data_IF_141674555988
#
_entry.id   IF_141674555988
#
_cell.length_a   1.000
_cell.length_b   1.000
_cell.length_c   1.000
_cell.angle_alpha   90.00
_cell.angle_beta   90.00
_cell.angle_gamma   90.00
#
_symmetry.space_group_name_H-M   'P 1'
#
loop_
_entity.id
_entity.type
_entity.pdbx_description
1 polymer ?
#
# COMPACT_ATOMS: atom_id res chain seq x y z
N UNK A 1 -13.62 -33.29 1.90
CA UNK A 1 -13.82 -32.21 0.70
C UNK A 1 -12.39 -31.35 1.95
N UNK A 2 -11.48 -31.29 1.64
CA UNK A 2 -9.97 -30.51 2.17
C UNK A 2 -10.36 -28.93 3.10
N UNK A 3 -10.72 -28.75 4.22
CA UNK A 3 -11.27 -27.50 4.45
C UNK A 3 -10.10 -26.45 4.16
N UNK A 4 -10.01 -25.67 2.99
CA UNK A 4 -9.27 -24.84 3.00
C UNK A 4 -9.44 -23.71 3.58
N UNK A 5 -8.58 -23.60 4.87
CA UNK A 5 -7.65 -22.65 5.67
C UNK A 5 -7.62 -21.38 4.65
N UNK A 6 -8.11 -20.42 5.13
CA UNK A 6 -8.32 -18.82 4.39
C UNK A 6 -7.36 -18.19 5.23
N UNK A 7 -6.26 -17.52 4.71
CA UNK A 7 -5.58 -16.55 5.32
C UNK A 7 -6.17 -15.06 5.65
N UNK A 8 -5.73 -14.51 6.79
CA UNK A 8 -6.66 -13.16 6.93
C UNK A 8 -5.66 -12.30 7.20
N UNK A 9 -5.99 -10.82 6.80
CA UNK A 9 -4.55 -9.79 7.32
C UNK A 9 -5.68 -8.78 7.45
N UNK A 10 -4.99 -7.87 8.00
CA UNK A 10 -5.70 -6.84 8.74
C UNK A 10 -5.75 -5.72 7.97
N UNK A 11 -6.65 -4.97 7.47
CA UNK A 11 -6.56 -3.66 6.90
C UNK A 11 -5.79 -2.70 7.16
N UNK A 12 -4.91 -2.12 6.48
CA UNK A 12 -4.35 -0.82 7.14
C UNK A 12 -4.69 -0.21 7.53
N UNK A 13 -5.90 0.56 6.87
CA UNK A 13 -6.72 1.68 7.18
C UNK A 13 -7.49 1.44 8.99
N UNK A 14 -8.73 0.64 8.68
CA UNK A 14 -9.60 -0.05 9.67
C UNK A 14 -9.31 -0.94 10.33
N UNK A 15 -8.46 -1.46 10.32
CA UNK A 15 -8.28 -2.98 11.19
C UNK A 15 -8.54 -3.99 11.23
N UNK A 16 -9.52 -4.12 10.62
CA UNK A 16 -10.57 -4.68 10.54
C UNK A 16 -9.70 -6.25 9.55
N UNK A 17 -9.60 -7.05 10.31
CA UNK A 17 -9.45 -8.92 9.35
C UNK A 17 -10.75 -9.18 8.25
N UNK A 18 -9.62 -9.07 7.24
CA UNK A 18 -10.04 -9.39 5.91
C UNK A 18 -9.53 -10.65 5.08
N UNK A 19 -9.89 -11.62 4.71
CA UNK A 19 -9.91 -12.53 3.94
C UNK A 19 -8.41 -12.03 2.72
N UNK A 20 -7.22 -12.74 3.07
CA UNK A 20 -6.17 -12.25 1.91
C UNK A 20 -6.68 -12.76 0.72
N UNK A 21 -7.29 -13.14 0.15
CA UNK A 21 -7.91 -13.19 -1.54
C UNK A 21 -8.82 -11.91 -2.04
N UNK A 22 -9.80 -11.45 -1.01
CA UNK A 22 -10.44 -9.88 -0.82
C UNK A 22 -9.27 -9.04 -0.91
N UNK A 23 -8.61 -9.30 -0.14
CA UNK A 23 -7.97 -8.11 0.65
C UNK A 23 -6.88 -7.33 -0.86
N UNK A 24 -6.76 -6.00 -1.13
CA UNK A 24 -6.16 -5.20 -1.87
C UNK A 24 -4.91 -5.37 -1.46
N UNK A 25 -3.83 -5.85 -2.05
CA UNK A 25 -2.57 -5.88 -2.00
C UNK A 25 -2.00 -4.89 -2.83
N UNK A 26 -1.11 -3.61 -1.85
CA UNK A 26 -0.38 -2.45 -2.59
C UNK A 26 0.99 -2.92 -2.03
N UNK A 27 2.08 -2.74 -2.91
CA UNK A 27 3.74 -2.62 -2.24
C UNK A 27 3.96 -1.32 -2.32
N UNK A 28 4.35 -0.87 -1.60
CA UNK A 28 4.67 0.92 -1.40
C UNK A 28 6.29 1.02 -1.03
N UNK A 29 7.12 1.64 -1.73
CA UNK A 29 7.86 2.40 -1.32
C UNK A 29 8.38 3.36 -1.13
N UNK A 30 8.12 3.76 0.39
CA UNK A 30 8.09 5.20 0.71
C UNK A 30 9.62 6.01 0.30
N UNK A 31 9.50 6.88 -0.35
CA UNK A 31 10.36 7.99 -0.77
C UNK A 31 10.49 8.89 0.09
N UNK A 32 11.48 8.69 1.42
CA UNK A 32 11.15 9.74 2.78
C UNK A 32 12.22 10.72 1.70
N UNK A 33 11.81 11.65 1.55
CA UNK A 33 12.55 13.02 1.10
C UNK A 33 13.38 13.58 2.43
N UNK A 34 14.69 13.04 2.60
CA UNK A 34 15.12 13.61 4.15
C UNK A 34 14.73 15.08 3.72
N UNK A 35 14.45 15.83 5.09
CA UNK A 35 14.49 17.45 5.18
C UNK A 35 15.91 17.96 5.78
N UNK A 36 16.56 16.98 4.97
CA UNK A 36 17.97 17.38 5.98
C UNK A 36 19.09 18.41 4.65
N UNK A 37 19.11 19.38 5.71
CA UNK A 37 20.41 19.93 5.13
C UNK A 37 21.63 20.04 3.80
N UNK A 38 21.80 20.13 2.98
CA UNK A 38 22.72 19.81 2.12
C UNK A 38 24.37 19.67 2.52
N UNK A 39 24.65 19.60 3.62
CA UNK A 39 25.76 19.07 4.63
C UNK A 39 25.87 17.75 5.01
N UNK A 40 24.51 17.15 4.90
CA UNK A 40 24.82 15.74 5.85
C UNK A 40 24.65 14.96 4.64
N UNK A 41 25.70 13.90 3.84
CA UNK A 41 25.59 12.73 2.85
C UNK A 41 24.22 12.23 3.36
N UNK A 42 23.47 12.20 2.27
CA UNK A 42 21.98 11.48 2.33
C UNK A 42 22.21 9.89 2.61
N UNK A 43 22.70 9.79 3.69
CA UNK A 43 22.53 8.29 3.57
C UNK A 43 20.91 7.66 3.33
N UNK A 44 21.01 7.44 1.48
CA UNK A 44 19.94 6.67 0.99
C UNK A 44 19.25 5.95 1.78
N UNK A 45 18.15 6.49 2.66
CA UNK A 45 17.04 5.67 3.50
C UNK A 45 16.06 4.62 2.40
N UNK A 46 16.87 4.02 1.85
CA UNK A 46 16.00 2.72 0.69
C UNK A 46 15.19 2.22 2.13
N UNK A 47 13.82 3.18 2.32
CA UNK A 47 13.06 2.04 3.06
C UNK A 47 12.89 1.10 2.30
N UNK A 48 12.51 -0.27 2.67
CA UNK A 48 12.19 -1.56 1.90
C UNK A 48 11.01 -1.05 1.76
N UNK A 49 10.55 -2.02 0.38
CA UNK A 49 9.24 -2.28 -0.13
C UNK A 49 8.63 -2.63 1.06
N UNK A 50 7.16 -2.05 1.69
CA UNK A 50 6.09 -2.53 2.47
C UNK A 50 5.01 -3.28 2.14
N UNK A 51 4.71 -4.34 1.98
CA UNK A 51 3.19 -4.76 1.62
C UNK A 51 2.26 -4.55 2.81
N UNK A 52 0.98 -3.48 2.04
CA UNK A 52 -0.09 -3.18 2.64
C UNK A 52 -1.17 -3.94 2.07
N UNK A 53 -2.19 -4.32 2.58
CA UNK A 53 -3.30 -5.01 2.90
C UNK A 53 -4.51 -3.88 3.12
N UNK A 54 -5.51 -3.55 1.82
CA UNK A 54 -6.57 -2.59 2.42
C UNK A 54 -8.09 -3.60 1.96
N UNK A 55 -8.46 -3.63 2.75
CA UNK A 55 -10.02 -4.03 2.95
C UNK A 55 -11.26 -3.63 1.34
N UNK A 56 -12.34 -4.34 0.63
CA UNK A 56 -12.90 -3.85 -0.09
C UNK A 56 -13.66 -2.78 0.25
N UNK A 57 -13.96 -2.37 1.65
CA UNK A 57 -14.72 -1.00 1.91
C UNK A 57 -13.55 0.32 1.67
N UNK A 58 -12.69 0.02 2.23
CA UNK A 58 -11.93 1.14 3.03
C UNK A 58 -10.95 1.56 1.34
N UNK A 59 -10.88 0.60 0.46
CA UNK A 59 -10.40 0.66 -0.70
C UNK A 59 -11.39 1.87 -1.88
N UNK A 60 -12.67 1.36 -1.90
CA UNK A 60 -13.78 1.58 -2.34
C UNK A 60 -13.71 3.27 -1.79
N UNK A 61 -14.20 3.82 -0.67
CA UNK A 61 -13.92 5.08 -0.50
C UNK A 61 -12.60 6.14 -0.46
N UNK A 62 -11.41 5.19 -0.84
CA UNK A 62 -10.44 6.09 -1.47
C UNK A 62 -10.11 6.34 -2.98
N UNK A 63 -11.23 5.30 -3.49
CA UNK A 63 -11.19 5.42 -5.43
C UNK A 63 -10.25 4.41 -5.77
N UNK A 64 -10.11 3.27 -4.75
CA UNK A 64 -9.05 2.25 -5.92
C UNK A 64 -9.71 1.14 -5.61
N UNK A 65 -9.47 0.89 -7.26
CA UNK A 65 -10.17 -0.43 -8.12
C UNK A 65 -9.06 -1.32 -7.99
N UNK A 66 -9.47 -2.66 -8.22
CA UNK A 66 -8.62 -3.38 -8.77
C UNK A 66 -8.03 -4.14 -10.04
N UNK A 67 -8.86 -2.31 -10.98
CA UNK A 67 -8.22 -2.45 -12.11
C UNK A 67 -7.20 -1.48 -12.23
N UNK A 68 -7.66 -0.54 -11.02
CA UNK A 68 -6.23 0.50 -11.10
C UNK A 68 -4.38 -0.07 -10.67
N UNK A 69 -5.11 -1.16 -9.81
CA UNK A 69 -3.75 -1.66 -9.47
C UNK A 69 -2.57 -2.63 -10.20
N UNK A 70 -3.30 -2.80 -11.63
CA UNK A 70 -2.87 -3.91 -12.47
C UNK A 70 -2.26 -3.24 -13.16
N UNK A 71 -2.00 -1.69 -13.47
CA UNK A 71 -1.38 -0.82 -14.36
C UNK A 71 -0.58 -0.09 -13.66
N UNK A 72 1.18 -0.24 -13.51
CA UNK A 72 1.98 -0.01 -13.23
C UNK A 72 2.28 1.81 -13.35
N UNK A 73 1.73 2.03 -14.53
CA UNK A 73 1.68 3.61 -14.86
C UNK A 73 0.71 4.49 -13.91
N UNK A 74 -0.46 3.63 -13.09
CA UNK A 74 -0.94 4.29 -12.38
C UNK A 74 -0.79 4.43 -10.91
N UNK A 75 0.87 3.46 -10.49
CA UNK A 75 1.28 3.33 -9.03
C UNK A 75 1.12 4.92 -8.55
N UNK A 76 1.73 5.92 -9.26
CA UNK A 76 1.65 7.07 -8.55
C UNK A 76 0.23 7.92 -8.26
N UNK A 77 -0.36 8.09 -9.69
CA UNK A 77 -1.93 8.14 -8.96
C UNK A 77 -2.47 7.54 -7.85
N UNK A 78 -2.35 6.48 -7.59
CA UNK A 78 -2.54 5.50 -6.71
C UNK A 78 -2.01 5.87 -5.10
N UNK A 79 -0.42 5.97 -4.75
CA UNK A 79 0.05 6.67 -4.37
C UNK A 79 -0.79 8.32 -3.75
N UNK A 80 -0.68 9.22 -4.84
CA UNK A 80 -1.18 10.44 -4.41
C UNK A 80 -2.82 10.15 -3.31
N UNK A 81 -3.34 9.18 -4.36
CA UNK A 81 -4.80 9.25 -3.83
C UNK A 81 -4.93 8.61 -1.98
N UNK A 82 -3.73 7.63 -1.48
CA UNK A 82 -3.53 7.50 -0.22
C UNK A 82 -2.64 8.31 0.51
N UNK A 83 -2.37 9.81 0.04
CA UNK A 83 -2.10 10.49 1.13
C UNK A 83 -0.31 10.31 1.11
N UNK A 84 0.19 9.81 -0.20
CA UNK A 84 1.79 10.05 0.31
C UNK A 84 2.41 10.73 -1.29
N UNK A 85 2.53 11.66 -0.97
CA UNK A 85 3.64 12.64 -1.92
C UNK A 85 4.60 12.09 -2.33
N UNK A 86 5.03 12.56 -3.71
CA UNK A 86 6.21 11.67 -4.74
C UNK A 86 6.84 12.94 -4.70
#
# INVERSE_FOLDING_TARGET
MKNKKYEYVPCYYCGRMVRLDKAIKLTISPKLKPDVSGEQSPTLILSSPIKIYICPACARYRGISKKDIKNKNKEQEILKKLGIEV
#
